data_IF_902703663978
#
_entry.id   IF_902703663978
#
_cell.length_a   1.000
_cell.length_b   1.000
_cell.length_c   1.000
_cell.angle_alpha   90.00
_cell.angle_beta   90.00
_cell.angle_gamma   90.00
#
_symmetry.space_group_name_H-M   'P 1'
#
loop_
_entity.id
_entity.type
_entity.pdbx_description
1 polymer ?
#
# COMPACT_ATOMS: atom_id res chain seq x y z
N UNK A 1 -17.26 -17.99 13.70
CA UNK A 1 -16.78 -18.48 12.10
C UNK A 1 -16.24 -17.01 11.64
N UNK A 2 -15.29 -16.00 12.45
CA UNK A 2 -14.86 -14.63 10.75
C UNK A 2 -13.78 -15.01 10.52
N UNK A 3 -14.37 -16.28 9.31
CA UNK A 3 -14.16 -15.87 7.52
C UNK A 3 -14.39 -14.03 7.28
N UNK A 4 -12.90 -13.55 7.60
CA UNK A 4 -12.53 -12.18 6.42
C UNK A 4 -13.27 -12.34 5.41
N UNK A 5 -14.53 -11.29 4.77
CA UNK A 5 -14.81 -11.61 3.44
C UNK A 5 -13.89 -11.76 2.77
N UNK A 6 -13.87 -12.49 1.36
CA UNK A 6 -12.81 -12.04 0.45
C UNK A 6 -12.78 -10.81 -0.32
N UNK A 7 -13.80 -10.20 -0.20
CA UNK A 7 -14.13 -8.83 -0.91
C UNK A 7 -13.02 -7.77 -0.12
N UNK A 8 -12.97 -7.70 1.36
CA UNK A 8 -12.12 -7.23 2.18
C UNK A 8 -11.02 -7.28 2.21
N UNK A 9 -10.59 -8.60 1.92
CA UNK A 9 -8.59 -8.75 1.53
C UNK A 9 -8.86 -8.39 0.60
N UNK A 10 -9.62 -8.11 -1.07
CA UNK A 10 -9.34 -8.12 -2.10
C UNK A 10 -8.92 -6.62 -2.42
N UNK A 11 -9.80 -5.65 -1.75
CA UNK A 11 -9.86 -4.42 -1.20
C UNK A 11 -8.96 -3.65 -0.23
N UNK A 12 -8.04 -4.70 0.47
CA UNK A 12 -7.09 -4.18 0.50
C UNK A 12 -5.97 -4.43 -0.18
N UNK A 13 -5.63 -5.30 -0.96
CA UNK A 13 -4.60 -5.65 -1.84
C UNK A 13 -5.02 -4.59 -3.33
N UNK A 14 -5.53 -4.00 -3.57
CA UNK A 14 -5.76 -3.27 -4.12
C UNK A 14 -5.28 -1.91 -3.91
N UNK A 15 -5.65 -1.60 -2.33
CA UNK A 15 -5.30 -0.41 -2.04
C UNK A 15 -3.63 -0.44 -1.69
N UNK A 16 -3.41 -1.93 -1.35
CA UNK A 16 -1.80 -1.51 -1.27
C UNK A 16 -0.74 -1.47 -2.34
N UNK A 17 -1.70 -1.67 -3.73
CA UNK A 17 -1.13 -1.13 -4.77
C UNK A 17 -1.24 0.24 -5.21
N UNK A 18 -2.53 0.53 -5.15
CA UNK A 18 -2.80 1.92 -4.80
C UNK A 18 -2.20 3.20 -3.99
N UNK A 19 -1.80 2.96 -2.76
CA UNK A 19 -0.53 3.56 -1.69
C UNK A 19 0.67 3.38 -2.04
N UNK A 20 1.31 2.45 -2.64
CA UNK A 20 2.38 2.37 -3.45
C UNK A 20 2.44 3.23 -4.64
N UNK A 21 1.85 3.27 -5.73
CA UNK A 21 1.52 3.99 -6.68
C UNK A 21 1.67 5.53 -6.02
N UNK A 22 0.65 5.81 -5.54
CA UNK A 22 0.47 7.59 -4.87
C UNK A 22 1.95 7.92 -4.22
N UNK A 23 2.91 6.63 -3.27
CA UNK A 23 3.60 7.44 -2.95
C UNK A 23 4.79 7.97 -4.11
N UNK A 24 4.67 7.12 -5.20
CA UNK A 24 5.45 7.47 -6.50
C UNK A 24 4.98 8.98 -7.47
N UNK A 25 4.03 8.83 -7.20
CA UNK A 25 3.74 10.22 -7.89
C UNK A 25 3.70 11.53 -6.66
N UNK A 26 3.96 11.00 -5.66
CA UNK A 26 4.46 12.31 -4.24
C UNK A 26 5.81 12.64 -4.54
N UNK A 27 6.49 11.10 -4.79
CA UNK A 27 8.22 11.65 -5.67
C UNK A 27 8.25 12.10 -6.66
N UNK A 28 7.49 11.96 -7.79
CA UNK A 28 7.52 12.97 -9.18
C UNK A 28 7.16 14.55 -8.54
N UNK A 29 6.35 14.32 -7.87
CA UNK A 29 6.05 15.04 -7.81
C UNK A 29 6.72 16.76 -7.03
N UNK A 30 7.25 15.87 -5.85
CA UNK A 30 8.35 16.46 -5.08
C UNK A 30 9.92 16.86 -6.31
N UNK A 31 9.99 15.96 -6.93
CA UNK A 31 11.04 15.97 -7.93
C UNK A 31 11.12 16.96 -8.83
N UNK A 32 9.97 17.27 -9.40
CA UNK A 32 9.39 18.53 -10.70
C UNK A 32 9.24 19.48 -9.70
N UNK A 33 9.78 19.92 -8.66
CA UNK A 33 8.70 21.13 -8.14
C UNK A 33 10.08 21.68 -7.40
N UNK A 34 11.16 21.71 -7.44
CA UNK A 34 12.58 22.15 -6.50
C UNK A 34 12.19 23.56 -5.62
N UNK A 35 11.22 24.41 -6.04
CA UNK A 35 11.16 25.38 -5.31
C UNK A 35 10.78 25.27 -3.72
N UNK A 36 10.10 24.01 -3.93
CA UNK A 36 9.71 23.76 -2.62
C UNK A 36 8.02 24.53 -2.12
N UNK A 37 7.51 24.92 -2.87
CA UNK A 37 6.53 26.47 -2.56
C UNK A 37 4.69 25.90 -2.48
N UNK A 38 4.24 26.31 -1.92
CA UNK A 38 2.67 25.92 -2.07
C UNK A 38 2.49 25.48 -3.65
N UNK A 39 2.42 26.03 -4.22
CA UNK A 39 2.37 25.77 -5.65
C UNK A 39 2.67 24.22 -5.99
N UNK A 40 3.52 23.35 -5.25
CA UNK A 40 3.95 22.13 -5.24
C UNK A 40 2.65 20.96 -5.04
N UNK A 41 1.98 21.48 -3.99
CA UNK A 41 0.66 20.74 -3.70
C UNK A 41 -0.50 20.61 -4.38
N UNK A 42 -0.50 21.62 -5.70
CA UNK A 42 -1.19 21.80 -7.01
C UNK A 42 -1.04 20.84 -7.91
N UNK A 43 0.53 20.48 -7.80
CA UNK A 43 0.79 19.63 -8.77
C UNK A 43 0.04 18.82 -9.12
N UNK A 44 -0.09 18.19 -10.53
CA UNK A 44 -0.86 17.26 -11.33
C UNK A 44 -0.47 15.41 -10.40
N UNK A 45 0.78 15.96 -9.73
CA UNK A 45 1.51 14.57 -9.82
C UNK A 45 0.76 14.59 -8.71
N UNK A 46 1.36 15.36 -7.53
CA UNK A 46 0.59 15.48 -6.02
C UNK A 46 -0.49 15.32 -6.01
N UNK A 47 -1.33 15.64 -6.59
CA UNK A 47 -3.00 15.58 -6.57
C UNK A 47 -3.39 14.26 -7.08
N UNK A 48 -2.50 13.96 -8.08
CA UNK A 48 -2.75 12.33 -8.50
C UNK A 48 -2.42 11.48 -7.11
N UNK A 49 -1.79 11.94 -6.74
CA UNK A 49 -0.89 10.91 -4.99
C UNK A 49 -2.10 10.88 -4.19
N UNK A 50 -2.47 12.31 -3.72
CA UNK A 50 -3.62 12.66 -2.98
C UNK A 50 -4.85 12.03 -3.45
N UNK A 51 -5.47 11.65 -4.84
CA UNK A 51 -6.27 11.32 -5.50
C UNK A 51 -6.00 9.26 -4.86
N UNK A 52 -5.39 8.94 -4.60
CA UNK A 52 -4.82 7.70 -4.85
C UNK A 52 -4.99 7.11 -3.09
N UNK A 53 -4.43 8.39 -2.21
CA UNK A 53 -4.71 8.03 -0.63
C UNK A 53 -6.13 8.32 -0.37
N UNK A 54 -6.86 9.01 -1.05
CA UNK A 54 -8.52 8.89 -0.83
C UNK A 54 -9.41 8.08 -1.51
N UNK A 55 -8.59 7.41 -2.73
CA UNK A 55 -9.26 5.72 -2.93
C UNK A 55 -8.60 4.91 -2.05
N UNK A 56 -7.64 4.91 -1.37
CA UNK A 56 -7.10 3.88 -0.34
C UNK A 56 -8.50 4.21 0.78
N UNK A 57 -8.46 5.64 1.11
CA UNK A 57 -9.46 5.40 2.00
C UNK A 57 -10.54 5.22 2.14
N UNK A 58 -11.06 5.22 0.99
CA UNK A 58 -12.43 4.66 0.73
C UNK A 58 -12.40 3.06 0.34
N UNK A 59 -11.13 2.42 -0.05
CA UNK A 59 -11.21 1.12 -0.02
C UNK A 59 -10.94 0.67 1.37
N UNK A 60 -10.49 1.03 2.67
CA UNK A 60 -10.38 0.84 3.45
C UNK A 60 -11.46 0.66 4.32
N UNK A 61 -12.56 1.49 4.16
CA UNK A 61 -13.92 1.65 4.64
C UNK A 61 -14.57 0.59 4.06
N UNK A 62 -14.62 0.51 2.56
CA UNK A 62 -15.62 -0.81 2.31
C UNK A 62 -15.08 -2.16 2.79
N UNK A 63 -13.89 -2.47 3.07
CA UNK A 63 -13.25 -3.72 3.63
C UNK A 63 -13.59 -3.68 5.01
N UNK A 64 -14.02 -2.63 5.64
CA UNK A 64 -13.97 -2.20 7.28
C UNK A 64 -15.66 -3.04 7.40
N UNK A 65 -16.76 -2.05 6.35
CA UNK A 65 -17.78 -2.00 6.22
C UNK A 65 -18.21 -3.44 5.89
N UNK A 66 -17.59 -4.37 5.34
CA UNK A 66 -17.86 -6.00 5.04
C UNK A 66 -17.81 -6.94 6.01
N UNK A 67 -16.97 -6.61 6.85
CA UNK A 67 -16.44 -7.00 8.05
C UNK A 67 -15.41 -7.54 8.04
N UNK A 68 -14.70 -7.55 7.75
CA UNK A 68 -13.05 -7.63 8.10
C UNK A 68 -12.35 -6.25 9.13
N UNK A 69 -11.84 -7.64 9.23
CA UNK A 69 -11.00 -7.23 10.71
C UNK A 69 -9.96 -6.12 10.95
N UNK A 70 -9.38 -5.35 11.68
CA UNK A 70 -8.45 -4.39 11.40
C UNK A 70 -7.30 -5.54 11.55
N UNK A 71 -7.05 -6.91 12.53
CA UNK A 71 -6.11 -7.53 12.62
C UNK A 71 -5.49 -8.37 11.87
N UNK A 72 -6.20 -8.48 10.85
CA UNK A 72 -6.39 -9.03 9.09
C UNK A 72 -5.77 -8.18 8.41
N UNK A 73 -6.51 -7.38 7.92
CA UNK A 73 -6.53 -6.28 6.85
C UNK A 73 -5.12 -5.39 6.88
N UNK A 74 -4.69 -4.98 8.30
CA UNK A 74 -3.81 -4.44 8.33
C UNK A 74 -1.96 -4.76 7.71
N UNK A 75 -2.32 -6.10 8.50
CA UNK A 75 -1.48 -6.85 7.93
C UNK A 75 -1.05 -6.70 6.14
N UNK A 76 -2.48 -7.33 5.69
CA UNK A 76 -2.36 -7.00 4.16
C UNK A 76 -2.03 -6.13 3.65
N UNK A 77 -2.71 -4.83 4.01
CA UNK A 77 -1.82 -3.39 3.45
C UNK A 77 -0.70 -3.53 3.53
N UNK A 78 0.86 -3.55 4.25
CA UNK A 78 1.36 -3.95 4.57
C UNK A 78 2.66 -4.30 2.92
N UNK A 79 1.78 -5.45 2.32
CA UNK A 79 2.39 -5.26 0.89
C UNK A 79 2.08 -4.00 -0.09
N UNK A 80 2.21 -3.00 0.27
CA UNK A 80 2.17 -1.77 0.14
C UNK A 80 3.99 -1.72 -0.16
N UNK A 81 4.66 -1.81 0.86
CA UNK A 81 6.12 -1.78 0.78
C UNK A 81 6.79 -2.76 -0.01
N UNK A 82 5.90 -3.79 -0.69
CA UNK A 82 6.65 -5.22 -1.59
C UNK A 82 6.43 -4.52 -3.01
N UNK A 83 5.18 -3.47 -2.99
CA UNK A 83 4.91 -2.77 -4.36
C UNK A 83 5.59 -1.71 -4.38
N UNK A 84 5.75 -0.87 -3.66
CA UNK A 84 6.48 0.23 -3.78
C UNK A 84 8.56 -0.46 -3.97
N UNK A 85 9.00 -1.44 -3.52
CA UNK A 85 9.77 -1.82 -4.25
C UNK A 85 10.10 -2.21 -5.79
N UNK A 86 8.77 -3.24 -5.81
CA UNK A 86 8.46 -3.73 -7.37
C UNK A 86 8.17 -2.42 -8.42
N UNK A 87 7.88 -1.61 -8.27
CA UNK A 87 7.24 -0.23 -8.49
C UNK A 87 8.64 0.75 -8.72
N UNK A 88 9.29 0.50 -7.99
CA UNK A 88 10.78 1.37 -8.12
C UNK A 88 11.79 0.82 -8.68
N UNK A 89 12.14 -0.68 -9.19
CA UNK A 89 12.55 -1.30 -9.83
C UNK A 89 11.81 -0.92 -11.55
N UNK A 90 10.70 -1.26 -11.49
CA UNK A 90 10.23 -1.07 -12.80
C UNK A 90 10.18 0.01 -13.46
N UNK A 91 9.73 1.03 -12.65
CA UNK A 91 9.43 2.81 -13.15
C UNK A 91 10.71 3.38 -13.16
N UNK A 92 11.49 3.30 -12.30
CA UNK A 92 12.66 4.17 -12.08
C UNK A 92 14.20 3.34 -11.62
N UNK A 93 14.20 1.83 -11.92
CA UNK A 93 15.64 1.28 -11.93
C UNK A 93 16.23 0.74 -11.14
N UNK A 94 15.15 1.13 -9.96
CA UNK A 94 16.20 0.60 -8.40
C UNK A 94 16.34 -0.41 -7.93
N UNK A 95 17.60 -0.81 -8.03
CA UNK A 95 17.69 -2.35 -7.55
C UNK A 95 17.21 -2.48 -6.38
N UNK A 96 16.67 -4.02 -6.61
CA UNK A 96 16.06 -4.79 -5.03
C UNK A 96 17.62 -5.28 -4.85
N UNK A 97 18.30 -4.69 -3.57
CA UNK A 97 19.30 -5.37 -3.01
C UNK A 97 18.69 -6.75 -2.26
N UNK A 98 19.58 -7.74 -1.75
CA UNK A 98 19.10 -8.76 -1.02
C UNK A 98 18.72 -9.08 0.63
N UNK A 99 19.04 -7.58 1.07
CA UNK A 99 18.23 -6.97 2.04
C UNK A 99 17.04 -6.83 1.98
N UNK A 100 16.53 -6.14 0.78
CA UNK A 100 15.19 -5.70 0.36
C UNK A 100 14.31 -6.91 0.41
N UNK A 101 15.05 -7.50 -0.24
CA UNK A 101 14.34 -8.97 -0.21
C UNK A 101 13.89 -9.84 0.73
N UNK A 102 14.82 -10.10 1.88
CA UNK A 102 14.64 -10.76 3.09
C UNK A 102 13.85 -9.97 3.56
N UNK A 103 13.87 -8.44 3.63
CA UNK A 103 12.19 -7.65 4.54
C UNK A 103 11.32 -7.85 3.59
N UNK A 104 11.26 -8.16 2.51
CA UNK A 104 9.81 -8.10 1.90
C UNK A 104 9.63 -9.79 2.04
N UNK A 105 10.07 -11.29 2.90
CA UNK A 105 9.94 -12.20 3.07
C UNK A 105 9.18 -12.01 4.26
N UNK A 106 10.10 -11.42 5.20
CA UNK A 106 9.46 -11.12 6.57
C UNK A 106 8.76 -10.84 6.38
N UNK A 107 8.00 -9.57 5.82
CA UNK A 107 6.56 -9.07 5.78
C UNK A 107 5.65 -9.99 5.69
N UNK A 108 5.53 -10.28 4.05
CA UNK A 108 4.76 -11.83 3.81
C UNK A 108 4.44 -12.82 4.98
N UNK A 109 5.85 -13.37 5.51
CA UNK A 109 5.22 -14.28 6.44
C UNK A 109 5.26 -14.05 7.29
N UNK A 110 5.44 -12.51 8.28
CA UNK A 110 4.70 -11.73 9.26
C UNK A 110 2.73 -11.60 9.14
N UNK A 111 2.51 -11.33 7.39
CA UNK A 111 1.45 -11.08 7.02
C UNK A 111 0.60 -12.72 7.03
N UNK A 112 1.08 -13.75 6.96
CA UNK A 112 0.88 -15.20 6.47
C UNK A 112 0.68 -15.32 7.99
N UNK A 113 1.51 -15.23 9.04
CA UNK A 113 1.29 -15.34 10.55
C UNK A 113 0.19 -14.68 11.14
N UNK A 114 0.31 -13.61 11.19
CA UNK A 114 -1.51 -12.67 11.57
C UNK A 114 -2.37 -13.24 11.06
N UNK A 115 -2.26 -13.70 9.88
CA UNK A 115 -3.49 -14.69 8.94
C UNK A 115 -3.68 -15.75 9.73
N UNK A 116 -3.47 -16.72 10.07
CA UNK A 116 -3.45 -18.04 10.62
C UNK A 116 -3.83 -17.85 11.98
N UNK A 117 -3.62 -16.85 12.84
CA UNK A 117 -3.66 -16.64 14.60
C UNK A 117 -5.19 -15.98 14.22
N UNK A 118 -5.72 -15.32 13.63
CA UNK A 118 -7.26 -14.85 13.37
C UNK A 118 -7.85 -15.64 12.84
N UNK A 119 -7.39 -17.02 12.06
CA UNK A 119 -7.94 -18.24 11.64
C UNK A 119 -8.61 -19.05 12.19
N UNK A 120 -7.70 -19.03 13.67
CA UNK A 120 -7.60 -20.09 15.09
C UNK A 120 -8.14 -19.51 16.45
N UNK A 121 -9.26 -18.74 16.05
CA UNK A 121 -9.68 -17.50 16.94
C UNK A 121 -11.11 -17.90 16.51
#
# INVERSE_FOLDING_TARGET
>A
MLRTPLLAVVCMLVASILGAAGQYLYKAGTDRSPDGGISMFVSPWILGGMACYVAVMFLFTQAFRAGGSVTVLYPVYALTFVWAAVLGLLLFGQPIRPVHLFGMILLISGIYLMGIGNAAS
#
